data_IF_357871678520
#
_entry.id   IF_357871678520
#
_cell.length_a   1.000
_cell.length_b   1.000
_cell.length_c   1.000
_cell.angle_alpha   90.00
_cell.angle_beta   90.00
_cell.angle_gamma   90.00
#
_symmetry.space_group_name_H-M   'P 1'
#
loop_
_entity.id
_entity.type
_entity.pdbx_description
1 polymer ?
#
# COMPACT_ATOMS: atom_id res chain seq x y z
N UNK A 1 10.11 -3.99 -0.98
CA UNK A 1 9.87 -3.13 -1.43
C UNK A 1 9.04 -2.54 -2.83
N UNK A 2 7.88 -1.65 -3.10
CA UNK A 2 7.08 -1.67 -4.11
C UNK A 2 7.39 0.02 -4.48
N UNK A 3 7.38 0.71 -5.32
CA UNK A 3 7.31 1.81 -6.31
C UNK A 3 5.45 1.75 -6.69
N UNK A 4 4.79 3.01 -5.65
CA UNK A 4 3.75 2.86 -6.47
C UNK A 4 3.38 4.14 -7.69
N UNK A 5 2.22 3.20 -8.96
CA UNK A 5 2.77 3.44 -10.12
C UNK A 5 1.56 5.02 -10.17
N UNK A 6 0.46 5.03 -8.92
CA UNK A 6 -0.38 5.88 -8.66
C UNK A 6 -1.06 6.20 -7.54
N UNK A 7 -1.16 7.99 -7.80
CA UNK A 7 -1.86 7.77 -6.05
C UNK A 7 -2.99 6.94 -5.62
N UNK A 8 -3.54 6.58 -4.58
CA UNK A 8 -3.91 5.85 -3.80
C UNK A 8 -4.78 6.56 -2.91
N UNK A 9 -5.91 6.87 -2.61
CA UNK A 9 -6.01 7.58 -1.02
C UNK A 9 -7.01 6.48 -0.40
N UNK A 10 -6.30 5.77 1.13
CA UNK A 10 -7.56 5.50 1.48
C UNK A 10 -8.78 5.92 2.44
N UNK A 11 -9.45 5.43 2.12
CA UNK A 11 -11.16 6.11 2.86
C UNK A 11 -10.96 5.76 4.54
N UNK A 12 -10.78 4.69 4.85
CA UNK A 12 -10.71 4.15 6.09
C UNK A 12 -8.91 3.80 6.14
N UNK A 13 -8.96 4.03 8.14
CA UNK A 13 -7.59 4.21 8.57
C UNK A 13 -6.92 2.63 8.42
N UNK A 14 -7.98 1.61 7.99
CA UNK A 14 -6.99 0.23 8.07
C UNK A 14 -6.63 0.24 6.57
N UNK A 15 -6.49 0.81 5.59
CA UNK A 15 -6.24 0.94 3.89
C UNK A 15 -5.14 1.50 4.23
N UNK A 16 -4.26 1.69 3.62
CA UNK A 16 -2.60 2.40 3.16
C UNK A 16 -3.22 3.47 2.04
N UNK A 17 -2.95 4.82 2.54
CA UNK A 17 -2.92 5.89 1.85
C UNK A 17 -1.51 5.82 1.31
N UNK A 18 -1.24 5.81 -0.45
CA UNK A 18 0.60 6.57 -1.00
C UNK A 18 -0.41 7.27 -2.19
N UNK A 19 1.56 7.80 -2.23
CA UNK A 19 1.10 8.55 -3.53
C UNK A 19 1.88 7.87 -5.00
N UNK A 20 1.54 8.07 -6.07
CA UNK A 20 2.66 7.96 -7.34
C UNK A 20 3.85 8.46 -6.73
N UNK A 21 5.08 7.40 -7.07
CA UNK A 21 6.66 7.69 -6.62
C UNK A 21 6.81 7.06 -5.34
N UNK A 22 5.75 6.63 -4.15
CA UNK A 22 6.37 6.60 -2.47
C UNK A 22 6.88 5.16 -2.76
N UNK A 23 7.85 4.48 -1.80
CA UNK A 23 8.26 3.65 -1.80
C UNK A 23 7.26 2.99 -0.42
N UNK A 24 6.71 1.84 -0.88
CA UNK A 24 6.08 0.88 0.15
C UNK A 24 6.84 0.03 0.68
N UNK A 25 6.53 -0.64 1.70
CA UNK A 25 7.58 -1.39 2.26
C UNK A 25 6.70 -2.84 2.63
N UNK A 26 6.30 -3.72 0.90
CA UNK A 26 5.19 -4.74 1.87
C UNK A 26 5.61 -5.86 2.79
N UNK A 27 4.97 -6.03 3.46
CA UNK A 27 5.08 -7.05 5.07
C UNK A 27 4.36 -8.26 4.89
N UNK A 28 3.30 -8.44 4.10
CA UNK A 28 2.50 -9.30 3.80
C UNK A 28 1.82 -9.42 2.36
N UNK A 29 1.66 -10.49 1.70
CA UNK A 29 1.40 -10.44 0.44
C UNK A 29 0.20 -11.89 0.74
N UNK A 30 -0.83 -11.76 0.38
CA UNK A 30 -2.09 -12.35 0.53
C UNK A 30 -2.69 -12.73 -0.98
N UNK A 31 -2.79 -14.12 -1.18
CA UNK A 31 -3.30 -14.47 -2.46
C UNK A 31 -4.64 -13.84 -2.89
N UNK A 32 -5.39 -13.83 -2.01
CA UNK A 32 -6.64 -12.51 -2.12
C UNK A 32 -6.73 -11.08 -3.27
N UNK A 33 -4.74 -10.69 -3.53
CA UNK A 33 -4.39 -9.78 -3.86
C UNK A 33 -4.55 -8.63 -3.17
N UNK A 34 -4.41 -8.80 -1.76
CA UNK A 34 -4.46 -7.75 -0.41
C UNK A 34 -3.14 -7.96 -0.01
N UNK A 35 -2.12 -7.04 -0.31
CA UNK A 35 -1.09 -6.70 0.12
C UNK A 35 -1.11 -5.82 1.85
N UNK A 36 -0.19 -6.32 2.88
CA UNK A 36 -0.05 -5.15 3.49
C UNK A 36 1.26 -4.92 3.68
N UNK A 37 1.51 -3.32 3.99
CA UNK A 37 2.69 -3.02 3.79
C UNK A 37 2.92 -1.48 4.73
N UNK A 38 4.19 -0.72 4.66
CA UNK A 38 4.35 0.74 5.49
C UNK A 38 4.73 1.58 4.35
N UNK A 39 4.15 2.71 4.70
CA UNK A 39 4.31 3.70 3.57
C UNK A 39 4.70 5.06 4.14
N UNK A 40 5.94 5.71 4.53
CA UNK A 40 5.91 6.81 5.29
C UNK A 40 5.64 6.73 6.83
N UNK A 41 5.91 5.22 7.23
CA UNK A 41 5.76 5.55 8.71
C UNK A 41 3.93 4.76 9.32
N UNK A 42 3.29 4.70 8.34
CA UNK A 42 2.18 4.42 7.55
C UNK A 42 1.84 3.03 7.47
N UNK A 43 0.94 2.11 8.31
CA UNK A 43 0.92 1.05 7.86
C UNK A 43 -0.86 0.38 7.58
N UNK A 44 -0.87 -0.21 6.50
CA UNK A 44 -1.88 -0.57 6.19
C UNK A 44 -1.92 -1.69 4.82
N UNK A 45 -3.39 -2.03 4.32
CA UNK A 45 -3.52 -3.13 3.58
C UNK A 45 -3.35 -2.07 2.33
N UNK A 46 -3.08 -2.88 0.99
CA UNK A 46 -3.69 -1.84 -0.09
C UNK A 46 -3.75 -3.58 -1.57
N UNK A 47 -4.49 -2.90 -2.16
CA UNK A 47 -4.13 -3.44 -3.18
C UNK A 47 -2.70 -4.01 -4.02
N UNK A 48 -2.82 -5.06 -4.63
CA UNK A 48 -1.33 -5.57 -5.23
C UNK A 48 -1.43 -4.63 -6.89
N UNK A 49 -2.20 -4.61 -7.18
CA UNK A 49 -2.49 -3.79 -8.36
C UNK A 49 -2.60 -2.49 -8.78
N UNK A 50 -1.44 -1.68 -8.15
CA UNK A 50 -1.75 0.00 -8.25
C UNK A 50 -0.24 0.67 -8.07
#
# INVERSE_FOLDING_TARGET
YMRATTDYDADDGTVLSFRKGDIIQVITEQDTGWWDGVCKGVRGWFPSNY
#
